data_IF_022802953842
#
_entry.id   IF_022802953842
#
_cell.length_a   1.000
_cell.length_b   1.000
_cell.length_c   1.000
_cell.angle_alpha   90.00
_cell.angle_beta   90.00
_cell.angle_gamma   90.00
#
_symmetry.space_group_name_H-M   'P 1'
#
loop_
_entity.id
_entity.type
_entity.pdbx_description
1 polymer ?
#
# COMPACT_ATOMS: atom_id res chain seq x y z
N UNK A 1 12.86 14.35 -15.27
CA UNK A 1 12.00 14.66 -15.75
C UNK A 1 10.64 14.88 -14.76
N UNK A 2 9.54 15.13 -15.03
CA UNK A 2 8.66 15.56 -14.10
C UNK A 2 7.71 14.20 -13.94
N UNK A 3 7.86 14.17 -12.50
CA UNK A 3 6.93 12.66 -11.82
C UNK A 3 5.85 12.62 -11.28
N UNK A 4 5.24 11.60 -11.13
CA UNK A 4 3.82 11.97 -10.25
C UNK A 4 4.23 10.57 -8.93
N UNK A 5 3.68 11.14 -7.45
CA UNK A 5 3.42 10.63 -6.24
C UNK A 5 1.83 9.84 -5.98
N UNK A 6 1.93 9.04 -5.62
CA UNK A 6 0.43 8.22 -4.78
C UNK A 6 0.75 9.13 -3.72
N UNK A 7 -0.23 9.47 -2.74
CA UNK A 7 -0.77 9.71 -1.41
C UNK A 7 -1.78 8.67 -0.75
N UNK A 8 -1.59 8.63 -0.04
CA UNK A 8 -1.94 7.93 1.07
C UNK A 8 -2.61 8.02 2.35
N UNK A 9 -4.07 8.69 2.56
CA UNK A 9 -4.85 9.05 3.75
C UNK A 9 -4.71 8.24 5.02
N UNK A 10 -4.46 8.62 5.94
CA UNK A 10 -4.47 8.50 7.44
C UNK A 10 -6.00 8.42 8.15
N UNK A 11 -6.17 8.06 9.62
CA UNK A 11 -7.39 8.83 10.34
C UNK A 11 -7.35 9.92 10.08
N UNK A 12 -8.64 10.08 10.16
CA UNK A 12 -9.49 11.53 10.14
C UNK A 12 -10.52 11.24 8.61
N UNK A 13 -10.14 10.43 7.75
CA UNK A 13 -10.50 10.42 6.53
C UNK A 13 -11.56 9.28 6.34
N UNK A 14 -11.78 8.28 7.41
CA UNK A 14 -12.77 7.14 7.30
C UNK A 14 -14.07 7.72 7.41
N UNK A 15 -15.10 7.14 6.68
CA UNK A 15 -16.48 7.18 6.53
C UNK A 15 -17.28 6.06 6.46
N UNK A 16 -18.80 5.75 7.28
CA UNK A 16 -19.25 4.66 6.52
C UNK A 16 -19.61 4.38 5.48
N UNK A 17 -19.51 3.54 4.51
CA UNK A 17 -19.70 3.42 3.04
C UNK A 17 -18.24 3.47 2.15
N UNK A 18 -17.20 4.07 2.79
CA UNK A 18 -16.07 4.43 1.85
C UNK A 18 -15.56 3.06 1.12
N UNK A 19 -15.07 3.44 -0.05
CA UNK A 19 -15.01 1.78 -0.65
C UNK A 19 -15.90 1.71 -1.44
N UNK A 20 -17.33 1.55 -1.13
CA UNK A 20 -18.08 0.53 -1.91
C UNK A 20 -17.75 1.07 -3.33
N UNK A 21 -18.04 2.10 -4.11
CA UNK A 21 -18.22 2.28 -5.29
C UNK A 21 -16.87 1.56 -6.10
N UNK A 22 -15.88 1.23 -5.44
CA UNK A 22 -14.70 1.10 -5.92
C UNK A 22 -14.75 -0.70 -5.64
N UNK A 23 -14.55 -1.47 -4.74
CA UNK A 23 -15.81 -2.87 -4.63
C UNK A 23 -16.32 -3.29 -5.66
N UNK A 24 -17.47 -2.13 -5.99
CA UNK A 24 -18.34 -2.41 -7.10
C UNK A 24 -17.40 -2.38 -8.42
N UNK A 25 -17.25 -1.27 -8.62
CA UNK A 25 -16.85 -0.87 -10.06
C UNK A 25 -15.35 -1.74 -10.22
N UNK A 26 -14.44 -2.27 -9.46
CA UNK A 26 -13.56 -3.04 -9.46
C UNK A 26 -13.10 -4.61 -9.02
N UNK A 27 -12.70 -5.22 -9.75
CA UNK A 27 -12.59 -6.62 -9.43
C UNK A 27 -11.51 -6.79 -8.30
N UNK A 28 -10.44 -6.37 -8.63
CA UNK A 28 -9.50 -5.97 -7.77
C UNK A 28 -9.32 -5.43 -6.25
N UNK A 29 -10.33 -4.48 -5.96
CA UNK A 29 -10.94 -3.92 -5.00
C UNK A 29 -11.69 -4.82 -4.30
N UNK A 30 -12.57 -5.79 -4.97
CA UNK A 30 -13.32 -6.85 -4.44
C UNK A 30 -12.58 -7.69 -3.46
N UNK A 31 -11.92 -8.15 -4.26
CA UNK A 31 -10.60 -9.01 -3.70
C UNK A 31 -10.22 -8.72 -2.78
N UNK A 32 -9.54 -7.40 -3.22
CA UNK A 32 -8.63 -6.79 -1.35
C UNK A 32 -9.46 -6.69 -0.28
N UNK A 33 -11.12 -6.60 -0.34
CA UNK A 33 -11.54 -6.63 0.82
C UNK A 33 -11.72 -8.02 0.99
N UNK A 34 -12.23 -8.70 0.57
CA UNK A 34 -11.85 -10.56 0.92
C UNK A 34 -10.75 -11.02 1.71
N UNK A 35 -9.52 -10.32 0.95
CA UNK A 35 -8.22 -10.53 1.65
C UNK A 35 -7.79 -9.84 3.10
N UNK A 36 -8.58 -8.89 2.90
CA UNK A 36 -8.52 -8.00 4.68
C UNK A 36 -9.49 -8.68 5.63
N UNK A 37 -10.65 -9.28 4.98
CA UNK A 37 -11.29 -10.05 6.07
C UNK A 37 -10.75 -11.31 6.01
N UNK A 38 -10.00 -11.99 5.45
CA UNK A 38 -9.75 -13.50 5.23
C UNK A 38 -8.42 -12.91 6.41
N UNK A 39 -7.67 -11.78 6.03
CA UNK A 39 -6.30 -11.58 7.04
C UNK A 39 -6.88 -11.97 8.65
N UNK A 40 -7.35 -11.10 8.60
CA UNK A 40 -8.08 -10.48 10.09
C UNK A 40 -8.61 -11.91 10.98
N UNK A 41 -9.90 -12.71 9.96
CA UNK A 41 -10.14 -13.50 10.55
C UNK A 41 -11.84 -13.08 10.98
N UNK A 42 -12.08 -11.58 10.67
CA UNK A 42 -13.62 -11.21 10.71
C UNK A 42 -13.89 -9.99 9.38
N UNK A 43 -15.17 -9.73 9.73
CA UNK A 43 -16.08 -9.16 8.52
C UNK A 43 -15.27 -7.72 8.89
N UNK A 44 -14.47 -7.43 8.25
CA UNK A 44 -13.71 -5.77 8.56
C UNK A 44 -14.48 -5.17 7.70
N UNK A 45 -14.43 -5.52 6.27
CA UNK A 45 -15.56 -4.77 5.07
C UNK A 45 -17.18 -4.73 5.83
N UNK A 46 -17.59 -5.09 6.38
CA UNK A 46 -18.93 -5.04 6.93
C UNK A 46 -19.07 -3.76 8.22
N UNK A 47 -17.79 -3.69 8.86
CA UNK A 47 -17.64 -2.38 9.59
C UNK A 47 -18.06 -0.85 9.14
N UNK A 48 -16.84 -1.01 7.96
CA UNK A 48 -16.55 0.29 6.77
C UNK A 48 -17.44 0.42 6.11
N UNK A 49 -18.50 -0.24 5.64
CA UNK A 49 -19.41 -0.42 4.18
C UNK A 49 -20.85 0.23 5.38
N UNK A 50 -20.97 -0.86 6.19
CA UNK A 50 -21.93 -1.02 6.37
C UNK A 50 -22.95 -0.42 8.35
N UNK A 51 -21.56 -0.77 8.83
CA UNK A 51 -21.46 -0.78 10.15
C UNK A 51 -21.55 0.69 10.85
N UNK A 52 -21.43 1.25 11.90
CA UNK A 52 -21.76 2.41 12.81
C UNK A 52 -20.41 3.48 12.51
N UNK A 53 -20.42 4.50 12.60
CA UNK A 53 -19.46 5.89 12.20
C UNK A 53 -18.61 5.52 13.93
N UNK A 54 -19.36 4.98 15.17
CA UNK A 54 -18.77 4.83 16.50
C UNK A 54 -17.71 3.53 16.42
N UNK A 55 -17.88 2.76 15.96
CA UNK A 55 -17.10 1.72 15.37
C UNK A 55 -16.31 1.52 14.75
N UNK A 56 -16.50 2.00 13.66
CA UNK A 56 -15.38 2.66 12.85
C UNK A 56 -14.35 3.48 13.40
N UNK A 57 -14.96 4.56 14.00
CA UNK A 57 -14.05 5.39 14.73
C UNK A 57 -13.03 4.89 15.58
N UNK A 58 -13.06 3.44 16.47
CA UNK A 58 -12.39 2.75 17.30
C UNK A 58 -11.09 2.73 16.30
N UNK A 59 -9.96 3.45 16.85
CA UNK A 59 -8.23 3.34 16.32
C UNK A 59 -8.39 1.54 15.76
N UNK A 60 -8.61 0.71 16.48
CA UNK A 60 -8.36 -0.40 16.30
C UNK A 60 -8.95 -1.08 14.86
N UNK A 61 -10.00 -0.68 14.59
CA UNK A 61 -10.78 -1.07 13.11
C UNK A 61 -10.49 0.36 12.29
N UNK A 62 -9.92 1.26 12.62
CA UNK A 62 -10.10 2.75 11.79
C UNK A 62 -8.74 2.54 10.55
N UNK A 63 -7.80 1.74 11.47
CA UNK A 63 -6.31 1.67 10.50
C UNK A 63 -6.27 1.04 9.89
N UNK A 64 -7.09 -0.73 10.05
CA UNK A 64 -6.90 -1.25 9.25
C UNK A 64 -8.02 -1.35 8.10
N UNK A 65 -8.97 -0.68 8.10
CA UNK A 65 -10.03 -0.64 7.50
C UNK A 65 -9.67 0.92 6.50
N UNK A 66 -8.82 1.62 6.86
CA UNK A 66 -8.34 2.62 5.60
C UNK A 66 -7.06 2.23 5.17
N UNK A 67 -6.16 0.98 5.51
CA UNK A 67 -5.42 0.39 4.80
C UNK A 67 -5.88 -0.38 3.96
N UNK A 68 -7.08 -1.11 3.87
CA UNK A 68 -7.89 -1.59 3.46
C UNK A 68 -8.34 -1.03 1.93
N UNK A 69 -9.07 0.00 2.16
CA UNK A 69 -9.60 0.68 1.09
C UNK A 69 -8.23 1.55 0.33
N UNK A 70 -7.16 2.03 1.02
CA UNK A 70 -6.18 3.07 0.22
C UNK A 70 -5.68 1.40 -0.29
N UNK A 71 -5.31 0.73 0.00
CA UNK A 71 -4.82 -0.51 -0.98
C UNK A 71 -5.81 -1.10 -2.31
N UNK A 72 -7.49 -0.94 -2.03
CA UNK A 72 -7.98 -1.04 -2.87
C UNK A 72 -8.33 -0.72 -4.14
N UNK A 73 -7.84 1.04 -3.44
CA UNK A 73 -8.07 2.13 -4.52
C UNK A 73 -6.99 2.08 -5.65
N UNK A 74 -5.60 1.68 -4.58
CA UNK A 74 -4.34 1.32 -5.71
C UNK A 74 -4.49 0.64 -6.68
N UNK A 75 -4.69 -0.64 -6.16
CA UNK A 75 -4.93 -2.03 -7.18
C UNK A 75 -5.85 -1.26 -8.17
N UNK A 76 -7.15 -0.79 -7.93
CA UNK A 76 -8.24 -0.59 -8.55
C UNK A 76 -7.45 0.80 -9.64
N UNK A 77 -6.68 1.80 -8.74
CA UNK A 77 -6.38 2.62 -10.21
C UNK A 77 -4.88 1.65 -11.26
N UNK A 78 -4.55 0.89 -10.36
CA UNK A 78 -3.39 0.82 -11.24
C UNK A 78 -3.84 -0.29 -12.50
N UNK A 79 -4.69 -1.12 -12.26
CA UNK A 79 -5.16 -2.20 -12.98
C UNK A 79 -6.13 -0.78 -14.40
N UNK A 80 -6.36 0.17 -14.29
CA UNK A 80 -6.96 0.74 -15.43
C UNK A 80 -5.28 2.23 -15.70
N UNK A 81 -4.56 2.33 -15.06
CA UNK A 81 -3.82 3.15 -15.56
C UNK A 81 -2.89 2.58 -16.35
N UNK A 82 -2.21 0.99 -16.14
CA UNK A 82 -0.78 0.54 -16.21
C UNK A 82 0.45 1.10 -16.36
N UNK A 83 0.20 2.16 -15.19
CA UNK A 83 1.63 2.33 -14.78
C UNK A 83 1.86 2.34 -12.93
N UNK A 84 3.04 2.53 -12.45
CA UNK A 84 3.41 2.11 -11.07
C UNK A 84 4.01 4.00 -10.77
N UNK A 85 3.40 4.56 -9.81
CA UNK A 85 3.68 5.97 -9.19
C UNK A 85 5.42 6.16 -8.76
N UNK A 86 6.04 7.28 -9.03
CA UNK A 86 7.42 7.11 -9.25
C UNK A 86 8.30 7.20 -7.63
N UNK A 87 6.83 7.89 -6.87
CA UNK A 87 7.15 7.57 -4.91
C UNK A 87 6.03 7.48 -4.52
N UNK A 88 5.62 7.21 -3.43
CA UNK A 88 4.82 7.72 -2.55
C UNK A 88 4.87 7.97 -0.64
N UNK A 89 4.12 8.59 -0.40
CA UNK A 89 4.33 9.36 0.56
C UNK A 89 2.34 9.10 1.40
N UNK A 90 2.83 8.62 2.52
CA UNK A 90 0.88 8.17 3.44
C UNK A 90 1.67 9.18 4.41
N UNK A 91 -0.21 9.30 4.87
CA UNK A 91 -0.39 10.61 6.86
C UNK A 91 -0.44 9.70 7.21
N UNK A 92 0.21 9.22 8.59
CA UNK A 92 0.81 8.69 9.77
C UNK A 92 0.23 6.63 9.06
N UNK A 93 -1.25 6.58 9.21
CA UNK A 93 -1.53 5.25 8.76
C UNK A 93 -1.32 4.91 7.65
N UNK A 94 -1.31 5.54 6.55
CA UNK A 94 -0.99 5.99 5.13
C UNK A 94 0.26 5.46 4.94
N UNK A 95 1.36 5.75 5.71
CA UNK A 95 2.80 5.66 5.10
C UNK A 95 2.85 3.57 5.34
N UNK A 96 1.90 3.01 6.27
CA UNK A 96 1.71 1.77 5.75
C UNK A 96 1.01 1.49 4.89
N UNK A 97 0.12 1.86 4.23
CA UNK A 97 -0.49 1.57 3.27
C UNK A 97 0.38 1.82 1.59
N UNK A 98 0.94 3.14 1.67
CA UNK A 98 2.72 3.41 0.84
C UNK A 98 3.09 2.18 0.95
N UNK A 99 3.40 1.95 1.92
CA UNK A 99 4.94 0.44 1.83
C UNK A 99 4.19 -0.98 1.34
N UNK A 100 2.89 -0.97 1.95
CA UNK A 100 2.37 -2.45 1.34
C UNK A 100 2.03 -2.16 -0.22
N UNK A 101 1.74 -0.75 -0.49
CA UNK A 101 1.32 -0.90 -1.80
C UNK A 101 2.87 -0.86 -3.01
N UNK A 102 3.61 -0.03 -2.18
CA UNK A 102 4.97 -0.53 -2.84
C UNK A 102 5.91 -1.81 -2.83
N UNK A 103 5.33 -2.65 -2.02
CA UNK A 103 6.02 -4.30 -1.63
C UNK A 103 6.46 -4.24 -0.53
N UNK A 104 6.86 -3.28 0.04
CA UNK A 104 7.89 -3.32 1.52
C UNK A 104 7.58 -4.62 2.09
N UNK A 105 6.05 -4.57 2.42
CA UNK A 105 5.63 -5.70 3.53
C UNK A 105 4.31 -6.26 2.46
N UNK A 106 3.64 -7.35 2.69
CA UNK A 106 2.67 -7.73 2.19
C UNK A 106 1.61 -7.55 2.77
N UNK A 107 0.00 -7.43 2.53
CA UNK A 107 -0.82 -6.61 2.83
C UNK A 107 -1.22 -7.49 3.72
N UNK A 108 -1.39 -8.94 3.69
CA UNK A 108 -1.86 -9.34 4.87
C UNK A 108 -1.44 -9.07 6.24
N UNK A 109 0.14 -9.31 5.92
CA UNK A 109 0.35 -8.63 7.42
C UNK A 109 0.97 -7.55 8.26
N UNK A 110 1.24 -6.41 7.08
CA UNK A 110 0.26 -5.04 7.11
C UNK A 110 -0.82 -5.02 7.70
N UNK A 111 -2.04 -5.37 7.18
CA UNK A 111 -3.18 -5.29 7.93
C UNK A 111 -2.99 -6.13 9.53
N UNK A 112 -2.31 -7.23 10.33
CA UNK A 112 -2.04 -7.81 11.28
C UNK A 112 -1.34 -7.04 12.18
N UNK A 113 -0.13 -6.07 11.49
CA UNK A 113 0.87 -5.03 12.19
C UNK A 113 -0.56 -4.13 12.48
N UNK A 114 -0.92 -3.40 11.59
CA UNK A 114 -1.50 -2.43 11.54
C UNK A 114 -2.87 -2.39 12.49
N UNK A 115 -3.71 -3.48 12.80
CA UNK A 115 -4.66 -3.67 13.87
C UNK A 115 -4.28 -3.96 14.97
N UNK A 116 -2.68 -4.25 15.41
CA UNK A 116 -1.98 -4.37 16.82
C UNK A 116 -1.64 -3.10 16.53
N UNK A 117 -1.07 -1.96 15.87
CA UNK A 117 -0.61 -0.38 16.08
C UNK A 117 -1.67 0.41 16.69
N UNK A 118 -3.05 -0.36 15.98
CA UNK A 118 -4.32 0.27 16.19
C UNK A 118 -4.90 0.22 17.46
N UNK A 119 -4.71 -1.06 18.28
CA UNK A 119 -5.22 -1.51 19.74
C UNK A 119 -3.98 -0.83 20.50
N UNK A 120 -2.62 -0.90 20.06
CA UNK A 120 -1.64 -0.45 20.94
C UNK A 120 -1.80 1.30 21.58
N UNK A 121 -2.13 1.51 20.01
CA UNK A 121 -2.33 3.11 20.08
C UNK A 121 -3.60 3.68 21.12
N UNK A 122 -4.43 2.99 21.12
CA UNK A 122 -5.90 2.63 21.33
C UNK A 122 -5.90 2.46 23.25
N UNK A 123 -5.40 1.14 23.41
CA UNK A 123 -4.95 0.76 24.76
C UNK A 123 -4.14 2.05 25.43
N UNK A 124 -3.12 3.10 25.11
CA UNK A 124 -2.44 3.67 25.53
C UNK A 124 -2.92 5.10 26.33
N UNK A 125 -4.06 5.37 24.67
CA UNK A 125 -4.75 6.18 25.07
C UNK A 125 -6.13 6.74 26.68
N UNK A 126 -6.22 4.91 26.23
CA UNK A 126 -7.51 4.81 27.57
C UNK A 126 -6.66 4.63 28.69
N UNK A 127 -5.45 4.40 28.79
CA UNK A 127 -4.35 4.87 30.20
C UNK A 127 -4.17 5.93 30.77
N UNK A 128 -4.65 7.59 29.62
CA UNK A 128 -4.37 8.71 30.01
C UNK A 128 -4.86 9.64 29.33
N UNK A 129 -5.60 10.51 29.75
CA UNK A 129 -6.50 11.61 29.18
C UNK A 129 -5.50 12.58 28.23
N UNK A 130 -5.70 12.26 26.67
CA UNK A 130 -4.53 12.66 25.64
C UNK A 130 -6.02 13.32 25.47
N UNK A 131 -5.20 14.24 24.39
CA UNK A 131 -6.21 15.09 22.94
C UNK A 131 -5.38 15.45 22.22
N UNK A 132 -6.03 15.92 20.92
CA UNK A 132 -5.38 16.56 19.11
C UNK A 132 -5.88 17.49 19.72
N UNK A 133 -5.40 19.00 18.94
CA UNK A 133 -6.28 19.71 18.38
C UNK A 133 -5.08 20.35 17.28
N UNK A 134 -5.89 20.49 16.25
CA UNK A 134 -5.60 21.03 14.96
C UNK A 134 -5.33 22.56 15.59
N UNK A 135 -4.31 23.47 15.07
CA UNK A 135 -3.60 24.27 14.76
C UNK A 135 -3.94 25.67 13.89
N UNK A 136 -4.45 26.33 13.11
CA UNK A 136 -4.43 27.18 11.54
C UNK A 136 -4.39 28.50 11.83
N UNK A 137 -3.67 28.89 10.67
CA UNK A 137 -3.55 30.44 10.84
C UNK A 137 -2.56 30.97 11.42
N UNK A 138 -1.24 30.25 12.47
CA UNK A 138 -0.13 30.96 12.60
C UNK A 138 0.87 30.25 12.30
N UNK A 139 1.74 30.43 12.29
CA UNK A 139 3.36 30.33 11.96
C UNK A 139 3.90 28.77 13.01
N UNK A 140 4.52 27.62 12.68
CA UNK A 140 4.66 26.52 13.35
C UNK A 140 5.85 26.80 14.37
N UNK A 141 6.76 27.67 14.02
CA UNK A 141 7.41 28.38 15.09
C UNK A 141 7.03 28.68 16.60
N UNK A 142 5.66 29.36 16.19
CA UNK A 142 5.20 30.23 16.99
C UNK A 142 4.41 28.80 18.35
N UNK A 143 3.71 27.73 17.46
CA UNK A 143 3.12 26.74 17.85
C UNK A 143 4.21 25.55 18.91
N UNK A 144 4.83 25.54 18.23
CA UNK A 144 6.36 25.08 18.98
C UNK A 144 7.15 25.52 19.99
N UNK A 145 6.90 26.69 19.81
CA UNK A 145 7.55 28.04 20.94
C UNK A 145 6.48 27.55 22.11
N UNK A 146 5.65 27.53 22.04
CA UNK A 146 3.91 27.59 22.98
C UNK A 146 4.10 26.30 24.13
N UNK A 147 4.19 24.97 22.48
CA UNK A 147 4.51 24.02 23.07
C UNK A 147 5.51 23.64 23.91
N UNK A 148 6.64 24.49 23.73
CA UNK A 148 7.95 23.88 24.51
C UNK A 148 7.68 24.70 25.59
N UNK A 149 7.10 25.71 26.25
CA UNK A 149 7.11 26.27 27.37
C UNK A 149 6.24 25.80 28.00
N UNK A 150 4.98 25.30 27.66
CA UNK A 150 3.81 24.81 28.84
C UNK A 150 4.30 23.27 28.68
N UNK A 151 4.86 22.41 28.02
CA UNK A 151 5.08 20.93 28.20
C UNK A 151 6.30 21.05 29.50
N UNK A 152 6.00 20.09 30.24
CA UNK A 152 6.61 19.76 31.52
C UNK A 152 5.87 18.25 32.04
N UNK A 153 7.01 17.39 32.98
CA UNK A 153 6.53 16.45 33.65
C UNK A 153 4.88 16.39 34.07
N UNK A 154 4.21 15.10 33.30
CA UNK A 154 2.87 15.43 33.48
C UNK A 154 2.06 16.69 33.27
N UNK A 155 2.25 17.22 32.31
CA UNK A 155 1.94 18.21 31.79
C UNK A 155 2.48 18.30 29.61
N UNK A 156 2.65 16.77 29.42
CA UNK A 156 3.42 17.18 28.07
C UNK A 156 2.53 17.96 27.30
N UNK A 157 2.77 18.48 26.39
CA UNK A 157 2.38 19.17 25.04
C UNK A 157 3.25 19.09 23.77
N UNK A 158 3.09 18.93 22.56
CA UNK A 158 4.12 18.57 21.48
C UNK A 158 3.29 19.26 19.76
N UNK A 159 3.95 19.55 18.87
CA UNK A 159 3.47 19.08 17.85
C UNK A 159 3.64 18.23 17.25
N UNK A 160 2.83 17.57 17.01
CA UNK A 160 2.20 16.13 16.82
C UNK A 160 2.15 15.91 15.18
N UNK A 161 1.90 16.93 13.99
CA UNK A 161 1.98 16.70 12.99
C UNK A 161 1.99 18.23 12.18
N UNK A 162 2.86 17.85 11.28
CA UNK A 162 3.51 19.56 10.97
C UNK A 162 2.84 19.21 9.11
N UNK A 163 1.41 19.67 9.16
CA UNK A 163 0.53 18.94 7.92
C UNK A 163 0.71 20.54 6.77
N UNK A 164 1.18 21.47 7.03
CA UNK A 164 1.44 22.53 6.29
C UNK A 164 2.10 24.09 6.87
N UNK A 165 2.59 24.88 6.41
CA UNK A 165 2.92 25.94 6.59
C UNK A 165 1.79 26.48 7.40
N UNK A 166 1.05 26.65 7.63
CA UNK A 166 -0.15 26.99 8.52
C UNK A 166 -1.05 26.26 8.86
N UNK A 167 -0.78 25.16 8.98
CA UNK A 167 -1.34 23.49 9.75
C UNK A 167 -0.96 22.72 10.27
N UNK A 168 -0.85 23.16 11.31
CA UNK A 168 0.14 21.66 12.80
C UNK A 168 -0.97 21.29 13.38
N UNK A 169 -0.67 20.46 14.04
CA UNK A 169 -1.75 19.38 14.63
C UNK A 169 -0.84 19.48 16.59
N UNK A 170 -1.20 20.16 17.66
CA UNK A 170 -0.89 19.45 18.77
C UNK A 170 -1.57 18.40 19.61
N UNK A 171 -0.65 17.77 19.96
CA UNK A 171 -1.07 16.07 21.09
C UNK A 171 -0.39 16.64 22.45
N UNK A 172 -1.10 16.00 23.27
CA UNK A 172 -0.48 15.53 24.73
C UNK A 172 -1.52 15.34 25.96
N UNK A 173 -1.28 15.96 26.81
CA UNK A 173 -2.42 15.59 27.91
C UNK A 173 -3.38 16.67 27.50
N UNK A 174 -4.84 16.06 27.83
CA UNK A 174 -6.05 16.86 27.38
C UNK A 174 -5.81 18.76 27.83
N UNK A 175 -5.05 18.64 29.09
CA UNK A 175 -5.34 20.03 29.72
C UNK A 175 -4.15 20.57 29.78
N UNK A 176 -2.87 20.60 29.15
CA UNK A 176 -2.26 20.76 28.23
C UNK A 176 -2.02 21.40 26.94
N UNK A 177 -2.90 20.53 26.26
CA UNK A 177 -3.20 20.79 25.11
C UNK A 177 -4.54 21.45 24.69
N UNK A 178 -5.24 21.72 26.05
CA UNK A 178 -6.41 22.95 26.34
C UNK A 178 -5.50 24.16 26.47
N UNK A 179 -4.83 24.30 27.22
CA UNK A 179 -3.95 25.60 27.49
C UNK A 179 -3.21 25.86 26.64
N UNK A 180 -2.70 25.47 25.89
CA UNK A 180 -1.88 25.49 24.23
C UNK A 180 -2.92 26.06 23.36
N UNK A 181 -4.07 25.24 23.00
CA UNK A 181 -4.99 25.89 22.01
C UNK A 181 -5.57 27.21 22.56
N UNK A 182 -5.64 27.41 23.68
CA UNK A 182 -6.16 29.33 24.55
C UNK A 182 -4.95 30.27 24.31
N UNK A 183 -3.71 30.05 24.29
CA UNK A 183 -2.73 30.87 24.15
C UNK A 183 -2.76 30.26 22.76
N UNK A 184 -2.89 29.66 21.80
CA UNK A 184 -2.79 30.23 20.36
C UNK A 184 -3.71 30.97 19.54
N UNK A 185 -4.99 30.87 20.34
CA UNK A 185 -6.43 31.69 20.11
C UNK A 185 -6.11 32.73 20.17
N UNK A 186 -5.34 33.58 21.55
CA UNK A 186 -4.97 35.11 21.91
C UNK A 186 -4.24 35.37 20.75
N UNK A 187 -3.37 34.24 20.21
CA UNK A 187 -2.07 35.17 19.26
C UNK A 187 -2.58 34.86 17.84
N UNK A 188 -4.08 34.75 17.32
CA UNK A 188 -5.20 34.57 16.20
C UNK A 188 -5.20 33.48 15.78
N UNK A 189 -4.71 32.61 16.31
CA UNK A 189 -4.99 31.11 15.35
C UNK A 189 -6.44 30.74 15.47
N UNK A 190 -6.86 29.80 14.74
CA UNK A 190 -7.80 29.16 15.19
C UNK A 190 -7.88 27.58 15.03
N UNK A 191 -8.66 26.84 16.47
CA UNK A 191 -8.35 25.84 16.67
C UNK A 191 -9.51 24.98 16.42
N UNK A 192 -9.10 23.25 16.54
CA UNK A 192 -10.22 22.42 16.44
C UNK A 192 -9.77 21.14 16.68
N UNK A 193 -10.40 21.09 18.15
CA UNK A 193 -10.33 19.33 18.66
C UNK A 193 -10.40 18.07 17.80
N UNK A 194 -9.60 17.10 17.14
CA UNK A 194 -10.05 16.02 16.68
C UNK A 194 -10.80 15.23 17.43
N UNK A 195 -12.03 14.66 16.90
CA UNK A 195 -12.10 13.48 17.72
C UNK A 195 -11.49 11.97 17.75
N UNK A 196 -10.55 12.40 18.59
CA UNK A 196 -9.66 11.56 19.06
C UNK A 196 -9.22 11.30 20.72
N UNK A 197 -9.57 10.55 21.82
CA UNK A 197 -9.06 10.96 22.77
C UNK A 197 -7.73 10.19 23.28
N UNK A 198 -7.24 10.41 22.58
CA UNK A 198 -5.44 9.69 22.54
C UNK A 198 -4.49 11.21 22.02
N UNK A 199 -3.11 11.29 23.20
CA UNK A 199 -2.13 12.06 22.49
C UNK A 199 -1.19 11.56 21.44
N UNK A 200 -1.86 10.81 20.01
CA UNK A 200 -1.09 10.14 19.01
C UNK A 200 0.06 11.10 18.61
N UNK A 201 0.84 10.71 17.97
CA UNK A 201 2.28 11.49 17.88
C UNK A 201 3.33 11.76 18.82
N UNK A 202 3.29 11.61 20.23
CA UNK A 202 4.10 12.18 21.14
C UNK A 202 4.84 11.21 21.74
N UNK A 203 5.27 11.88 22.76
CA UNK A 203 6.02 10.78 23.77
C UNK A 203 5.16 9.79 24.68
N UNK A 204 4.35 10.33 25.25
CA UNK A 204 3.38 9.56 25.50
C UNK A 204 2.91 8.31 24.71
N UNK A 205 3.20 8.31 23.31
CA UNK A 205 2.42 7.08 23.03
C UNK A 205 4.33 6.45 22.85
N UNK A 206 5.05 5.79 23.80
CA UNK A 206 6.25 5.48 23.53
C UNK A 206 6.13 3.95 23.88
N UNK A 207 4.98 3.81 25.17
CA UNK A 207 4.27 2.47 25.46
C UNK A 207 3.75 1.60 24.26
N UNK A 208 3.02 2.30 23.24
CA UNK A 208 2.59 1.77 22.19
C UNK A 208 3.49 1.50 21.32
N UNK A 209 4.44 2.47 20.98
CA UNK A 209 5.87 2.09 20.41
C UNK A 209 6.83 0.96 20.83
N UNK A 210 6.74 0.53 21.97
CA UNK A 210 7.81 -0.47 22.39
C UNK A 210 6.85 -1.77 21.95
N UNK A 211 5.56 -2.00 22.05
CA UNK A 211 4.69 -3.32 21.95
C UNK A 211 4.26 -3.48 20.39
N UNK A 212 4.19 -1.95 19.93
CA UNK A 212 4.94 -2.57 18.16
C UNK A 212 6.20 -3.08 17.98
N UNK A 213 7.44 -2.77 18.49
CA UNK A 213 8.85 -2.86 18.22
C UNK A 213 8.68 -4.61 18.23
N UNK A 214 8.27 -4.93 19.43
CA UNK A 214 7.89 -6.31 20.18
C UNK A 214 7.18 -7.00 19.01
N UNK A 215 6.42 -6.69 18.16
CA UNK A 215 5.02 -7.28 17.28
C UNK A 215 5.66 -7.51 16.10
N UNK A 216 6.56 -6.45 15.39
CA UNK A 216 7.59 -6.62 14.32
C UNK A 216 8.42 -7.05 13.76
N UNK A 217 9.30 -8.17 15.73
CA UNK A 217 9.74 -9.29 14.86
C UNK A 217 9.52 -10.29 14.22
N UNK A 218 8.25 -10.68 14.65
CA UNK A 218 7.73 -11.48 13.47
C UNK A 218 7.44 -11.40 12.58
N UNK A 219 7.69 -10.29 11.72
CA UNK A 219 7.36 -10.14 9.82
C UNK A 219 9.01 -9.28 9.71
N UNK A 220 8.91 -9.57 8.21
CA UNK A 220 10.12 -9.13 7.63
C UNK A 220 9.50 -8.03 6.53
N UNK A 221 10.42 -7.26 6.17
CA UNK A 221 9.90 -6.20 5.21
C UNK A 221 10.93 -6.40 4.25
N UNK A 222 10.16 -6.07 2.88
CA UNK A 222 11.22 -6.11 1.73
C UNK A 222 11.53 -4.96 1.18
N UNK A 223 12.84 -4.35 0.27
CA UNK A 223 12.92 -3.17 -0.38
C UNK A 223 11.86 -2.41 -1.20
N UNK A 224 11.26 -1.76 -0.87
CA UNK A 224 10.04 -0.73 -2.25
C UNK A 224 10.05 -0.83 -3.16
N UNK A 225 9.44 -1.08 -4.09
CA UNK A 225 10.03 -1.04 -5.70
C UNK A 225 10.12 0.41 -6.46
N UNK A 226 9.18 1.33 -5.29
CA UNK A 226 9.78 2.76 -5.71
C UNK A 226 9.47 3.44 -4.35
N UNK A 227 10.35 4.49 -4.01
CA UNK A 227 10.85 5.69 -2.76
C UNK A 227 9.29 5.56 -2.14
N UNK A 228 9.45 5.19 -0.86
CA UNK A 228 8.17 5.69 0.40
C UNK A 228 8.73 6.77 1.40
N UNK A 229 8.10 8.13 1.47
CA UNK A 229 8.63 8.81 2.45
C UNK A 229 8.23 7.99 3.63
N UNK A 230 9.59 8.58 4.64
CA UNK A 230 8.82 8.39 6.30
C UNK A 230 8.42 9.67 6.81
N UNK A 231 7.33 9.71 7.55
CA UNK A 231 6.86 10.93 8.28
C UNK A 231 7.91 11.35 9.32
N UNK A 232 8.41 10.26 9.95
CA UNK A 232 9.38 10.43 11.04
C UNK A 232 10.48 11.43 10.73
N UNK A 233 10.98 11.67 9.02
CA UNK A 233 12.07 11.99 9.16
C UNK A 233 11.83 13.23 7.71
N UNK A 234 10.68 13.25 7.13
CA UNK A 234 10.14 13.41 5.73
C UNK A 234 11.19 13.39 4.42
N UNK A 235 11.99 12.14 4.71
CA UNK A 235 12.91 11.50 3.47
C UNK A 235 12.40 10.07 2.91
N UNK A 236 13.03 9.21 2.28
CA UNK A 236 12.46 8.43 1.49
C UNK A 236 12.93 7.22 3.13
N UNK A 237 12.31 6.50 2.92
CA UNK A 237 12.71 4.76 3.60
C UNK A 237 14.13 4.44 2.58
N UNK A 238 15.40 4.58 3.18
CA UNK A 238 16.90 4.57 3.12
C UNK A 238 17.53 3.51 3.81
N UNK A 239 18.65 2.83 3.54
CA UNK A 239 19.61 1.96 4.37
C UNK A 239 18.60 0.47 4.65
N UNK A 240 17.58 0.37 3.97
CA UNK A 240 17.22 -1.33 3.69
C UNK A 240 15.74 -1.33 4.70
N UNK A 241 15.28 -2.76 4.89
CA UNK A 241 14.35 -2.82 5.22
C UNK A 241 14.36 -2.96 7.19
N UNK A 242 15.17 -2.76 7.77
CA UNK A 242 15.49 -2.78 9.05
C UNK A 242 15.14 -1.30 9.28
N UNK A 243 15.72 -0.38 8.43
CA UNK A 243 15.35 1.07 8.52
C UNK A 243 13.91 1.45 8.61
N UNK A 244 13.28 0.79 7.78
CA UNK A 244 11.62 0.74 7.81
C UNK A 244 11.02 0.30 9.50
N UNK A 245 11.33 -0.87 9.63
CA UNK A 245 11.01 -1.49 10.92
C UNK A 245 10.97 -0.33 12.22
N UNK A 246 12.43 -0.18 12.04
CA UNK A 246 12.83 1.12 13.03
C UNK A 246 12.15 2.36 13.15
N UNK A 247 11.74 2.85 11.72
CA UNK A 247 11.37 4.46 11.39
C UNK A 247 9.53 3.63 11.35
N UNK A 248 8.92 3.03 11.80
CA UNK A 248 7.80 2.79 11.88
C UNK A 248 7.18 2.57 13.54
N UNK A 249 8.43 2.92 14.35
CA UNK A 249 8.06 2.06 15.94
C UNK A 249 7.99 4.34 16.07
N UNK A 250 9.43 4.38 15.66
CA UNK A 250 9.46 5.95 15.58
C UNK A 250 8.40 6.73 15.52
N UNK A 251 7.44 6.63 14.14
CA UNK A 251 6.54 7.00 13.89
C UNK A 251 5.71 7.29 15.19
N UNK A 252 5.16 6.11 15.80
CA UNK A 252 4.30 6.57 16.69
C UNK A 252 4.45 7.63 17.87
N UNK A 253 5.35 8.04 18.57
CA UNK A 253 5.64 8.71 19.33
C UNK A 253 6.61 9.91 18.74
N UNK A 254 6.84 9.99 17.87
CA UNK A 254 6.74 11.15 16.46
C UNK A 254 6.32 11.98 16.07
N UNK A 255 7.00 13.23 15.73
CA UNK A 255 5.70 14.28 15.05
C UNK A 255 5.30 13.62 13.64
N UNK A 256 4.59 13.77 12.87
CA UNK A 256 4.15 13.21 11.38
C UNK A 256 4.80 14.54 10.13
N UNK A 257 5.83 14.44 9.62
CA UNK A 257 6.23 15.51 9.01
C UNK A 257 6.03 15.81 7.39
N UNK A 258 4.87 16.14 7.61
CA UNK A 258 4.10 16.13 6.28
C UNK A 258 4.93 17.35 5.17
N UNK A 259 4.70 18.30 5.85
CA UNK A 259 5.19 19.49 5.11
C UNK A 259 6.75 19.40 4.82
N UNK A 260 7.70 18.30 5.38
CA UNK A 260 9.22 18.20 5.02
C UNK A 260 8.71 17.04 3.73
N UNK A 261 8.05 16.07 4.10
CA UNK A 261 7.69 15.20 3.17
C UNK A 261 7.28 15.66 1.98
N UNK A 262 6.02 16.85 1.48
CA UNK A 262 5.68 17.17 0.52
C UNK A 262 6.77 18.21 -0.14
N UNK A 263 7.68 19.39 0.39
CA UNK A 263 9.23 19.79 0.01
C UNK A 263 9.75 18.53 -0.45
N UNK A 264 10.03 17.60 0.40
CA UNK A 264 10.52 16.29 -0.76
C UNK A 264 10.16 15.95 -1.98
N UNK A 265 9.00 15.34 -2.30
CA UNK A 265 8.60 15.75 -3.47
C UNK A 265 8.55 16.30 -4.29
N UNK A 266 8.43 17.49 -4.08
CA UNK A 266 8.51 19.09 -5.48
C UNK A 266 10.21 18.88 -5.63
N UNK A 267 11.23 19.22 -4.48
CA UNK A 267 12.62 18.43 -4.75
C UNK A 267 12.75 17.52 -5.92
N UNK A 268 12.09 16.57 -5.45
CA UNK A 268 12.51 15.20 -6.62
C UNK A 268 11.97 15.56 -8.04
N UNK A 269 11.05 16.62 -8.67
CA UNK A 269 10.38 16.57 -9.42
C UNK A 269 9.04 16.36 -9.74
N UNK A 270 8.75 16.03 -8.39
CA UNK A 270 7.15 15.51 -8.40
C UNK A 270 6.08 16.84 -8.90
N UNK A 271 5.71 16.91 -10.08
CA UNK A 271 4.80 17.72 -10.63
C UNK A 271 2.97 17.67 -10.44
N UNK A 272 2.87 16.31 -10.17
CA UNK A 272 1.21 15.72 -9.76
C UNK A 272 1.49 14.95 -8.75
N UNK A 273 0.51 14.90 -8.07
CA UNK A 273 -0.32 14.07 -6.88
C UNK A 273 -1.46 13.41 -6.97
N UNK A 274 -1.34 11.97 -6.66
CA UNK A 274 -3.06 11.11 -6.71
C UNK A 274 -3.38 10.68 -5.28
N UNK A 275 -3.88 11.08 -4.73
CA UNK A 275 -4.55 10.36 -3.32
C UNK A 275 -5.73 9.33 -3.36
N UNK A 276 -4.82 8.51 -3.19
CA UNK A 276 -5.51 7.19 -3.38
C UNK A 276 -6.23 6.67 -2.27
N UNK A 277 -7.08 6.85 -1.71
CA UNK A 277 -8.25 6.31 -0.42
C UNK A 277 -9.34 7.24 -0.38
N UNK A 278 -9.98 7.18 0.69
CA UNK A 278 -11.27 7.92 0.99
C UNK A 278 -10.86 9.45 1.16
N UNK A 279 -11.91 10.27 0.97
CA UNK A 279 -12.32 11.45 0.76
C UNK A 279 -11.17 12.03 0.15
N UNK A 280 -10.26 13.94 0.69
CA UNK A 280 -9.98 14.48 -0.16
C UNK A 280 -8.59 15.54 0.68
N UNK A 281 -8.57 14.80 1.64
CA UNK A 281 -7.84 15.28 2.70
C UNK A 281 -6.14 15.76 2.26
N UNK A 282 -5.34 14.59 2.20
CA UNK A 282 -4.36 14.93 1.21
C UNK A 282 -3.94 15.54 -0.10
N UNK A 283 -4.83 15.60 -0.84
CA UNK A 283 -5.13 16.28 -1.99
C UNK A 283 -5.08 18.20 -1.48
N UNK A 284 -6.02 18.44 -0.47
CA UNK A 284 -6.03 19.57 0.10
C UNK A 284 -4.60 20.24 0.60
N UNK A 285 -4.53 19.04 1.67
CA UNK A 285 -2.40 19.64 1.92
C UNK A 285 -1.60 19.62 0.92
N UNK A 286 -1.66 18.73 -0.37
CA UNK A 286 -0.82 19.16 -1.24
C UNK A 286 -0.33 20.32 -1.44
N UNK A 287 -1.92 20.99 -2.00
CA UNK A 287 -2.16 22.31 -2.50
C UNK A 287 -1.77 23.16 -1.30
N UNK A 288 -1.62 23.34 0.10
CA UNK A 288 -1.42 24.24 0.88
C UNK A 288 0.46 23.82 1.26
N UNK A 289 0.60 23.18 0.71
CA UNK A 289 2.39 23.20 0.78
C UNK A 289 2.89 23.28 -0.33
N UNK A 290 2.05 23.27 -1.72
CA UNK A 290 2.91 23.60 -2.87
C UNK A 290 1.86 23.61 -3.88
N UNK A 291 1.36 25.15 -4.18
CA UNK A 291 0.24 25.64 -5.11
C UNK A 291 0.29 25.29 -6.31
N UNK A 292 1.71 24.66 -7.05
CA UNK A 292 2.23 24.30 -8.24
C UNK A 292 1.86 22.81 -8.48
N UNK A 293 1.67 22.01 -7.39
CA UNK A 293 1.26 20.62 -8.15
C UNK A 293 -0.12 20.33 -8.08
N UNK A 294 -0.61 19.66 -9.21
CA UNK A 294 -1.42 19.47 -9.74
C UNK A 294 -1.83 18.19 -8.47
N UNK A 295 -2.72 18.09 -8.44
CA UNK A 295 -3.44 17.55 -7.25
C UNK A 295 -4.70 16.44 -7.72
N UNK A 296 -5.19 15.75 -7.15
CA UNK A 296 -5.93 14.90 -8.16
C UNK A 296 -6.55 13.64 -6.70
N UNK A 297 -7.62 13.39 -6.52
CA UNK A 297 -8.25 11.89 -5.70
C UNK A 297 -8.88 11.49 -6.57
N UNK A 298 -8.29 9.36 -6.24
CA UNK A 298 -9.25 8.74 -6.41
C UNK A 298 -9.91 7.79 -5.32
N UNK A 299 -11.42 7.76 -5.35
CA UNK A 299 -11.96 7.12 -4.36
C UNK A 299 -13.08 6.65 -5.15
N UNK A 300 -13.46 7.41 -6.19
CA UNK A 300 -14.33 6.64 -6.94
C UNK A 300 -14.44 6.53 -8.55
N UNK A 301 -14.80 5.24 -9.58
CA UNK A 301 -14.29 5.24 -10.20
C UNK A 301 -14.58 6.31 -11.48
N UNK A 302 -15.28 7.09 -11.31
CA UNK A 302 -15.66 8.23 -12.65
C UNK A 302 -14.42 9.00 -12.21
N UNK A 303 -13.78 9.39 -11.45
CA UNK A 303 -12.28 10.47 -11.28
C UNK A 303 -11.63 10.01 -12.02
N UNK A 304 -11.36 8.51 -12.50
CA UNK A 304 -10.48 8.00 -13.63
C UNK A 304 -9.78 8.86 -14.44
N UNK A 305 -11.26 9.37 -15.10
CA UNK A 305 -10.52 10.10 -16.55
C UNK A 305 -9.79 10.90 -16.13
N UNK A 306 -10.37 11.94 -15.37
CA UNK A 306 -10.14 13.58 -15.38
C UNK A 306 -8.09 13.19 -14.78
N UNK A 307 -8.28 12.41 -13.91
CA UNK A 307 -6.95 11.98 -13.61
C UNK A 307 -5.75 11.52 -14.43
N UNK A 308 -6.19 10.07 -15.32
CA UNK A 308 -5.73 10.13 -16.00
C UNK A 308 -5.24 10.95 -17.60
N UNK A 309 -5.56 12.08 -17.94
CA UNK A 309 -5.89 13.34 -18.53
C UNK A 309 -4.44 13.93 -17.86
N UNK A 310 -4.63 14.29 -16.63
CA UNK A 310 -4.02 15.46 -15.85
C UNK A 310 -2.12 14.66 -15.85
N UNK A 311 -2.00 13.10 -15.82
CA UNK A 311 -1.07 12.41 -15.53
C UNK A 311 -0.30 11.71 -17.36
N UNK A 312 -1.16 12.16 -17.92
CA UNK A 312 -0.70 11.88 -19.15
C UNK A 312 0.11 12.68 -20.13
N UNK A 313 0.90 13.68 -19.78
CA UNK A 313 1.82 14.25 -19.97
C UNK A 313 3.18 13.69 -19.40
N UNK A 314 3.16 13.21 -18.30
CA UNK A 314 3.84 12.81 -17.38
C UNK A 314 4.26 10.83 -18.00
N UNK A 315 2.87 10.62 -18.12
CA UNK A 315 3.66 9.06 -18.61
C UNK A 315 3.95 9.09 -20.15
N UNK A 316 3.59 9.86 -21.23
CA UNK A 316 4.22 9.83 -22.07
C UNK A 316 5.78 10.58 -22.40
N UNK A 317 6.34 10.99 -21.46
CA UNK A 317 7.18 11.52 -21.29
C UNK A 317 8.25 10.82 -20.66
N UNK A 318 7.77 9.61 -20.01
CA UNK A 318 8.65 8.73 -19.47
C UNK A 318 9.26 8.12 -21.05
N UNK A 319 10.45 8.55 -21.14
CA UNK A 319 11.35 7.81 -22.81
C UNK A 319 10.64 6.38 -22.77
N UNK A 320 10.68 5.92 -23.46
CA UNK A 320 10.80 4.16 -23.82
C UNK A 320 12.09 3.78 -23.19
N UNK A 321 12.02 3.65 -21.93
CA UNK A 321 13.26 3.22 -21.38
C UNK A 321 12.72 1.99 -20.79
N UNK A 322 12.20 0.98 -20.51
CA UNK A 322 12.99 0.06 -21.81
C UNK A 322 12.43 0.60 -23.18
N UNK A 323 13.50 1.00 -24.36
CA UNK A 323 13.11 1.11 -25.68
C UNK A 323 13.84 -0.39 -25.99
N UNK A 324 12.92 -0.82 -26.69
CA UNK A 324 13.34 -1.53 -28.13
C UNK A 324 14.71 -1.42 -28.63
N UNK A 325 15.17 -0.77 -28.56
CA UNK A 325 16.26 -0.12 -29.79
C UNK A 325 18.01 0.63 -28.32
N UNK A 326 18.32 -0.23 -27.64
CA UNK A 326 19.28 -0.42 -26.72
C UNK A 326 20.04 -2.02 -26.72
N UNK A 327 21.37 -1.57 -27.80
CA UNK A 327 21.89 -2.83 -27.81
C UNK A 327 22.37 -3.77 -26.68
N UNK A 328 21.46 -4.61 -26.48
CA UNK A 328 21.98 -5.54 -25.62
C UNK A 328 23.49 -5.98 -25.74
N UNK A 329 23.83 -5.96 -24.37
CA UNK A 329 25.04 -6.83 -24.03
C UNK A 329 24.87 -8.24 -24.29
N UNK A 330 23.62 -8.79 -24.90
CA UNK A 330 23.05 -10.21 -24.28
C UNK A 330 22.57 -10.32 -25.32
N UNK A 331 22.88 -11.57 -26.02
CA UNK A 331 22.30 -12.28 -27.35
C UNK A 331 20.99 -12.16 -27.56
N UNK A 332 20.18 -12.18 -28.85
CA UNK A 332 18.67 -13.04 -28.87
C UNK A 332 18.22 -14.19 -28.61
N UNK A 333 17.66 -13.76 -27.97
CA UNK A 333 16.67 -15.39 -27.50
C UNK A 333 15.48 -15.65 -28.59
N UNK A 334 15.47 -16.84 -29.03
CA UNK A 334 14.95 -17.68 -30.15
C UNK A 334 13.26 -17.37 -29.86
N UNK A 335 12.49 -16.35 -28.71
CA UNK A 335 11.28 -16.90 -28.72
C UNK A 335 10.43 -14.95 -28.71
N UNK A 336 11.91 -14.11 -28.51
CA UNK A 336 11.05 -13.01 -28.36
C UNK A 336 11.41 -12.21 -26.98
N UNK A 337 11.38 -10.64 -26.68
CA UNK A 337 11.51 -10.23 -25.35
C UNK A 337 10.23 -10.23 -24.11
N UNK A 338 9.10 -10.84 -25.38
CA UNK A 338 8.34 -10.82 -24.39
C UNK A 338 7.93 -12.46 -23.33
N UNK A 339 9.04 -13.67 -23.53
CA UNK A 339 9.15 -15.03 -23.16
C UNK A 339 10.45 -14.47 -22.01
N UNK A 340 10.94 -13.43 -21.81
CA UNK A 340 11.29 -12.73 -20.50
C UNK A 340 10.04 -12.30 -19.45
N UNK A 341 9.37 -12.27 -19.77
CA UNK A 341 8.07 -12.39 -18.79
C UNK A 341 7.55 -13.58 -17.87
N UNK A 342 7.80 -14.92 -18.84
CA UNK A 342 6.93 -15.99 -18.65
C UNK A 342 6.82 -16.75 -17.22
N UNK A 343 7.97 -16.58 -16.60
CA UNK A 343 8.06 -17.06 -15.01
C UNK A 343 7.38 -16.05 -13.88
N UNK A 344 7.89 -14.68 -13.98
CA UNK A 344 6.63 -13.62 -13.43
C UNK A 344 5.51 -14.11 -13.52
N UNK A 345 4.82 -14.04 -14.74
CA UNK A 345 3.50 -14.21 -14.82
C UNK A 345 2.65 -15.39 -14.44
N UNK A 346 3.81 -16.42 -14.20
CA UNK A 346 3.26 -17.41 -13.71
C UNK A 346 2.91 -17.95 -11.97
N UNK A 347 4.40 -17.11 -11.27
CA UNK A 347 4.36 -16.29 -10.23
C UNK A 347 3.11 -15.54 -9.95
N UNK A 348 2.65 -14.70 -10.67
CA UNK A 348 1.54 -13.96 -10.86
C UNK A 348 0.10 -14.66 -10.62
N UNK A 349 -0.14 -16.01 -11.66
CA UNK A 349 -1.32 -16.31 -11.75
C UNK A 349 -1.52 -17.37 -10.94
N UNK A 350 -0.33 -17.97 -9.99
CA UNK A 350 -0.37 -19.19 -8.87
C UNK A 350 -0.86 -17.89 -7.52
N UNK A 351 -0.07 -16.53 -7.38
CA UNK A 351 -1.10 -16.21 -6.45
C UNK A 351 -2.13 -15.46 -6.58
N UNK A 352 -2.80 -14.75 -7.77
CA UNK A 352 -3.63 -14.40 -7.55
C UNK A 352 -4.72 -15.27 -7.89
N UNK A 353 -4.66 -16.51 -7.33
CA UNK A 353 -5.94 -17.55 -8.13
C UNK A 353 -6.12 -17.98 -6.60
N UNK A 354 -7.64 -17.63 -6.13
CA UNK A 354 -8.16 -18.53 -4.98
C UNK A 354 -8.19 -19.81 -5.14
N UNK A 355 -7.60 -20.12 -3.38
CA UNK A 355 -8.18 -21.25 -3.45
C UNK A 355 -9.20 -21.62 -2.41
N UNK A 356 -9.92 -23.18 -3.02
CA UNK A 356 -10.76 -23.84 -2.97
C UNK A 356 -10.68 -25.11 -2.24
N UNK A 357 -9.37 -25.74 -2.09
CA UNK A 357 -9.12 -26.75 -1.57
C UNK A 357 -8.31 -26.32 -0.03
N UNK A 358 -9.23 -26.99 1.01
CA UNK A 358 -9.36 -26.72 2.46
C UNK A 358 -8.02 -27.97 3.11
N UNK A 359 -7.67 -28.79 2.51
CA UNK A 359 -6.56 -29.48 3.26
C UNK A 359 -5.07 -29.00 2.74
N UNK A 360 -4.68 -28.99 4.03
CA UNK A 360 -3.34 -28.03 4.61
C UNK A 360 -2.32 -29.00 4.41
N UNK A 361 -2.19 -30.37 4.11
CA UNK A 361 -1.07 -31.21 3.61
C UNK A 361 -1.39 -31.42 1.97
N UNK A 362 -2.14 -31.15 1.64
CA UNK A 362 -2.65 -30.83 0.07
C UNK A 362 -1.84 -29.86 -0.10
N UNK A 363 -2.13 -28.54 0.68
CA UNK A 363 -2.04 -27.40 0.03
C UNK A 363 -0.80 -27.23 0.07
N UNK A 364 0.29 -27.68 1.17
CA UNK A 364 1.36 -26.99 1.50
C UNK A 364 2.45 -28.03 0.44
N UNK A 365 2.48 -29.18 -0.22
CA UNK A 365 2.85 -29.79 -1.24
C UNK A 365 2.17 -29.85 -2.21
N UNK A 366 1.06 -29.60 -2.43
CA UNK A 366 0.97 -29.05 -4.06
C UNK A 366 0.82 -27.40 -4.65
N UNK A 367 0.92 -26.61 -3.28
CA UNK A 367 0.93 -25.21 -3.52
C UNK A 367 2.08 -24.42 -3.37
N UNK A 368 2.24 -24.30 -2.19
CA UNK A 368 3.12 -23.84 -1.10
C UNK A 368 4.44 -23.98 -1.90
N UNK A 369 5.32 -25.28 -1.86
CA UNK A 369 6.19 -26.19 -2.35
C UNK A 369 6.18 -25.69 -4.22
N UNK A 370 5.30 -25.98 -4.91
CA UNK A 370 5.46 -25.69 -6.36
C UNK A 370 5.62 -24.29 -6.79
N UNK A 371 5.18 -23.42 -5.53
CA UNK A 371 5.53 -21.70 -5.91
C UNK A 371 6.86 -21.41 -5.39
N UNK A 372 7.46 -21.77 -4.49
CA UNK A 372 8.42 -22.07 -4.14
C UNK A 372 9.57 -22.43 -5.37
N UNK A 373 8.89 -23.26 -6.13
CA UNK A 373 9.92 -23.58 -7.21
C UNK A 373 10.18 -22.71 -8.76
N UNK A 374 8.78 -22.21 -8.52
CA UNK A 374 8.70 -21.05 -9.69
C UNK A 374 9.44 -20.12 -9.18
N UNK A 375 9.75 -19.61 -7.75
CA UNK A 375 10.24 -18.06 -6.88
C UNK A 375 11.99 -18.38 -7.66
N UNK A 376 12.30 -19.77 -6.93
CA UNK A 376 13.77 -20.30 -7.67
C UNK A 376 14.60 -20.42 -9.18
N UNK A 377 13.48 -20.40 -9.81
CA UNK A 377 13.83 -20.26 -11.11
C UNK A 377 13.98 -19.01 -11.41
N UNK A 378 12.96 -17.60 -10.86
CA UNK A 378 13.17 -16.54 -11.44
C UNK A 378 14.57 -15.86 -10.42
N UNK A 379 14.37 -16.10 -9.27
CA UNK A 379 16.17 -15.90 -8.53
C UNK A 379 17.09 -16.15 -9.48
N UNK A 380 17.03 -17.13 -9.80
CA UNK A 380 18.60 -18.04 -10.59
C UNK A 380 18.27 -17.07 -11.82
N UNK A 381 17.30 -16.57 -12.41
CA UNK A 381 17.10 -16.03 -13.93
C UNK A 381 17.77 -14.30 -13.80
N UNK A 382 17.04 -13.83 -12.39
CA UNK A 382 17.71 -12.58 -11.71
C UNK A 382 19.33 -12.47 -11.33
N UNK A 383 19.69 -13.20 -11.28
CA UNK A 383 21.33 -13.54 -10.50
C UNK A 383 21.68 -13.61 -11.53
N UNK A 384 21.16 -14.15 -12.66
CA UNK A 384 22.33 -14.75 -13.86
C UNK A 384 21.82 -13.47 -15.21
N UNK A 385 20.99 -12.41 -14.76
CA UNK A 385 21.13 -11.35 -15.62
C UNK A 385 20.20 -11.57 -17.21
N UNK A 386 19.68 -13.22 -17.33
CA UNK A 386 18.83 -13.50 -18.55
C UNK A 386 17.61 -14.03 -18.44
N UNK A 387 16.82 -14.03 -19.55
CA UNK A 387 16.00 -14.55 -19.91
C UNK A 387 15.45 -16.43 -19.60
N UNK A 388 14.42 -16.94 -18.73
CA UNK A 388 14.06 -18.30 -19.00
C UNK A 388 14.44 -19.03 -20.62
N UNK A 389 15.23 -19.69 -20.12
CA UNK A 389 15.33 -21.22 -21.21
C UNK A 389 14.31 -21.78 -21.38
N UNK A 390 13.48 -22.96 -22.81
CA UNK A 390 12.28 -23.10 -22.62
C UNK A 390 12.19 -24.50 -21.70
N UNK A 391 13.24 -24.99 -21.02
CA UNK A 391 13.37 -26.20 -20.11
C UNK A 391 12.55 -25.60 -18.45
N UNK A 392 13.52 -23.78 -18.48
CA UNK A 392 13.23 -23.60 -17.18
C UNK A 392 11.00 -22.95 -17.29
N UNK A 393 11.10 -22.36 -18.39
CA UNK A 393 9.38 -21.80 -18.72
C UNK A 393 9.08 -23.27 -18.59
N UNK A 394 8.98 -24.23 -19.02
CA UNK A 394 8.16 -25.59 -19.06
C UNK A 394 7.51 -26.57 -17.22
N UNK A 395 9.22 -25.66 -16.68
CA UNK A 395 8.93 -26.28 -16.00
C UNK A 395 8.44 -25.21 -14.47
N UNK A 396 8.64 -24.11 -14.95
CA UNK A 396 7.37 -22.98 -14.27
C UNK A 396 6.27 -23.28 -14.37
N UNK A 397 5.81 -23.66 -15.66
CA UNK A 397 4.29 -23.66 -16.20
C UNK A 397 4.12 -25.24 -15.34
N UNK A 398 4.43 -26.24 -15.69
CA UNK A 398 4.19 -27.26 -14.98
C UNK A 398 3.82 -27.41 -13.37
N UNK A 399 4.68 -26.34 -12.53
CA UNK A 399 4.81 -25.66 -11.31
C UNK A 399 3.15 -25.03 -10.94
N UNK A 400 3.02 -24.12 -12.04
CA UNK A 400 1.72 -23.37 -12.01
C UNK A 400 0.46 -24.37 -12.35
N UNK A 401 0.52 -25.42 -13.11
CA UNK A 401 -0.30 -26.30 -13.24
C UNK A 401 -0.73 -26.62 -12.13
N UNK A 402 -0.28 -27.83 -11.13
CA UNK A 402 -0.04 -28.45 -9.69
C UNK A 402 -0.35 -27.06 -9.13
N UNK A 403 -0.44 -26.30 -8.89
CA UNK A 403 -0.61 -25.04 -8.04
C UNK A 403 -2.04 -24.98 -8.38
N UNK A 404 -2.46 -24.72 -9.59
CA UNK A 404 -3.75 -24.40 -9.88
C UNK A 404 -4.86 -25.58 -9.76
N UNK A 405 -4.37 -26.64 -9.89
CA UNK A 405 -5.25 -28.10 -9.31
C UNK A 405 -5.10 -28.14 -8.21
N UNK A 406 -4.03 -28.14 -7.43
CA UNK A 406 -4.08 -28.41 -6.10
C UNK A 406 -5.32 -27.27 -5.70
N UNK A 407 -5.47 -26.04 -6.18
CA UNK A 407 -6.26 -24.99 -5.69
C UNK A 407 -7.56 -25.21 -5.77
N UNK A 408 -7.79 -25.91 -6.70
CA UNK A 408 -9.39 -26.62 -6.86
C UNK A 408 -9.72 -25.57 -7.89
N UNK A 409 -9.07 -25.35 -8.57
CA UNK A 409 -9.41 -23.99 -9.57
C UNK A 409 -10.39 -24.74 -10.76
N UNK A 410 -11.63 -24.58 -11.12
CA UNK A 410 -12.03 -25.02 -11.81
C UNK A 410 -11.54 -25.13 -13.45
N UNK A 411 -11.37 -26.54 -14.33
CA UNK A 411 -10.81 -27.09 -15.61
C UNK A 411 -10.99 -25.29 -16.50
N UNK A 412 -11.87 -24.83 -17.05
CA UNK A 412 -12.15 -24.00 -17.22
C UNK A 412 -11.66 -22.95 -17.32
N UNK A 413 -11.44 -22.57 -16.04
CA UNK A 413 -10.59 -21.38 -15.38
C UNK A 413 -9.03 -21.43 -15.17
N UNK A 414 -8.61 -22.64 -15.20
CA UNK A 414 -6.73 -22.98 -14.98
C UNK A 414 -6.76 -23.17 -16.91
N UNK A 415 -7.80 -23.46 -17.73
CA UNK A 415 -7.05 -23.51 -19.07
C UNK A 415 -7.05 -21.87 -19.56
N UNK A 416 -7.98 -21.12 -19.34
CA UNK A 416 -8.49 -19.70 -19.24
C UNK A 416 -6.76 -19.00 -19.35
N UNK A 417 -6.36 -19.45 -17.73
CA UNK A 417 -5.27 -18.44 -17.05
C UNK A 417 -4.01 -19.27 -18.25
N UNK A 418 -3.62 -20.40 -18.18
CA UNK A 418 -2.60 -20.83 -18.95
C UNK A 418 -2.85 -20.41 -20.35
N UNK A 419 -3.72 -20.50 -21.34
CA UNK A 419 -4.00 -19.79 -22.42
C UNK A 419 -3.58 -18.24 -22.30
N UNK A 420 -3.81 -17.38 -21.43
CA UNK A 420 -3.63 -15.79 -21.58
C UNK A 420 -2.20 -15.72 -21.29
N UNK A 421 -1.39 -16.80 -20.30
CA UNK A 421 0.11 -16.48 -20.34
C UNK A 421 0.84 -16.69 -21.36
N UNK A 422 0.57 -17.73 -22.16
CA UNK A 422 1.16 -17.94 -23.39
C UNK A 422 0.75 -17.59 -24.57
N UNK A 423 -0.33 -16.92 -24.98
CA UNK A 423 -0.67 -15.86 -25.71
C UNK A 423 0.36 -14.68 -25.23
N UNK A 424 0.31 -13.39 -24.14
CA UNK A 424 0.60 -12.52 -23.49
C UNK A 424 2.40 -12.87 -23.69
N UNK A 425 3.02 -13.63 -23.71
CA UNK A 425 4.26 -14.11 -23.74
C UNK A 425 5.04 -14.58 -25.20
N UNK A 426 3.85 -14.80 -25.79
CA UNK A 426 4.55 -15.59 -27.32
C UNK A 426 5.17 -16.86 -27.43
N UNK A 427 4.34 -17.39 -26.42
CA UNK A 427 5.32 -19.15 -26.03
C UNK A 427 4.47 -19.56 -26.82
N UNK A 428 3.62 -19.43 -27.49
CA UNK A 428 2.71 -20.34 -28.65
C UNK A 428 3.75 -21.53 -28.58
N UNK A 429 4.81 -21.47 -30.07
CA UNK A 429 5.83 -22.73 -30.44
C UNK A 429 5.92 -23.42 -29.26
N UNK A 430 6.24 -23.38 -28.09
CA UNK A 430 6.58 -24.05 -26.81
C UNK A 430 5.49 -24.73 -26.24
N UNK A 431 4.06 -24.38 -25.96
CA UNK A 431 2.69 -24.23 -25.73
C UNK A 431 1.78 -25.14 -25.88
N UNK A 432 2.15 -25.44 -28.01
CA UNK A 432 0.96 -25.74 -28.56
C UNK A 432 -0.32 -26.11 -28.31
N UNK A 433 -0.80 -27.08 -27.18
CA UNK A 433 -1.72 -27.21 -26.22
C UNK A 433 -2.47 -26.09 -25.63
N UNK A 434 -1.60 -25.04 -25.49
CA UNK A 434 -2.70 -23.92 -25.13
C UNK A 434 -2.56 -22.68 -25.95
N UNK A 435 -3.09 -23.39 -27.30
CA UNK A 435 -3.14 -22.28 -28.40
C UNK A 435 -4.80 -22.69 -29.28
N UNK A 436 -5.43 -21.66 -29.52
CA UNK A 436 -6.69 -21.73 -30.38
C UNK A 436 -7.79 -22.40 -29.92
N UNK A 437 -9.11 -22.44 -30.42
CA UNK A 437 -10.28 -23.30 -30.33
C UNK A 437 -10.19 -24.32 -30.82
N UNK A 438 -9.38 -25.24 -29.85
CA UNK A 438 -9.87 -26.67 -30.30
C UNK A 438 -10.39 -27.60 -28.89
N UNK A 439 -11.55 -26.86 -28.19
CA UNK A 439 -11.50 -27.40 -26.88
C UNK A 439 -12.75 -27.96 -26.89
N UNK A 440 -13.97 -27.90 -27.88
CA UNK A 440 -15.17 -27.97 -27.97
C UNK A 440 -15.22 -29.56 -28.76
N UNK A 441 -14.74 -30.06 -28.93
CA UNK A 441 -14.40 -31.57 -29.49
C UNK A 441 -13.51 -32.36 -29.00
N UNK A 442 -13.67 -33.16 -27.73
CA UNK A 442 -12.46 -34.22 -27.16
C UNK A 442 -12.51 -34.26 -25.73
N UNK A 443 -14.02 -34.69 -25.59
CA UNK A 443 -14.62 -35.62 -24.20
C UNK A 443 -13.41 -36.75 -24.37
N UNK A 444 -12.50 -36.61 -23.85
CA UNK A 444 -12.11 -38.30 -22.83
C UNK A 444 -10.66 -37.97 -21.90
N UNK A 445 -10.78 -38.07 -20.81
CA UNK A 445 -9.31 -37.98 -20.16
C UNK A 445 -7.93 -38.16 -20.94
N UNK A 446 -7.05 -37.59 -20.30
CA UNK A 446 -5.82 -37.74 -20.76
C UNK A 446 -5.27 -37.57 -18.70
N UNK A 447 -4.94 -38.99 -18.11
CA UNK A 447 -4.11 -38.61 -17.21
C UNK A 447 -2.99 -38.37 -17.54
N UNK A 448 -1.96 -37.39 -17.11
CA UNK A 448 -0.74 -37.48 -16.91
C UNK A 448 0.06 -38.65 -16.56
N UNK A 449 0.68 -39.23 -17.59
CA UNK A 449 1.73 -40.34 -17.20
C UNK A 449 3.07 -39.71 -17.02
N UNK A 450 3.71 -39.33 -15.86
CA UNK A 450 4.96 -39.48 -15.58
C UNK A 450 5.91 -40.55 -15.82
N UNK A 451 6.98 -40.71 -16.95
CA UNK A 451 7.62 -41.65 -16.79
C UNK A 451 8.97 -40.94 -16.59
#
# INVERSE_FOLDING_TARGET
>A
MAKWAALYPGQGSQYVGMGKELRDGSAAARRTFEEADDALGYKLSEIFLEGDARTLTRTEFTQPALLTVGVAAHRAFAERLGAEPDCAAGHSLGEWTALACAGAIGFADALRLVSLRGKFMQEAADEGAGAMCAVLGIGREEVEHICRRLSAPGAEVVVSNRNSPEQTVVSGRAEAVRRAAEELERLGARTAYLNVGAPFHSPLMKPAAAKLAEALRGFEFQEPSWPVLSNATGEPHSGGPETIARRLVEQIASPVRWDEAMRHLVRAGVSAVVELGPQTVLTRLAKANAKELAAYSFERPEQFSAIREGLAPLLERRPSGRSADGGSAYGETAYGDNARGFVVRCLTAAVATRNRNWDEAAYRSGAIEPYRGIEAIQEKLDAEERGPDPGEMKEAFGLLIRILETKGVPEGERSQRLREIVERTGTAALFPEWTGDGAEAGGEGHALRIG
#
